data_IF_712658417182
#
_entry.id   IF_712658417182
#
_cell.length_a   1.000
_cell.length_b   1.000
_cell.length_c   1.000
_cell.angle_alpha   90.00
_cell.angle_beta   90.00
_cell.angle_gamma   90.00
#
_symmetry.space_group_name_H-M   'P 1'
#
loop_
_entity.id
_entity.type
_entity.pdbx_description
1 polymer ?
#
# COMPACT_ATOMS: atom_id res chain seq x y z
N UNK A 1 9.65 3.02 -22.52
CA UNK A 1 9.92 2.97 -20.94
C UNK A 1 9.65 4.12 -19.71
N UNK A 2 8.92 4.29 -19.92
CA UNK A 2 8.40 5.81 -18.92
C UNK A 2 8.56 5.25 -17.21
N UNK A 3 9.02 6.77 -16.54
CA UNK A 3 9.08 6.44 -15.07
C UNK A 3 8.06 6.19 -14.41
N UNK A 4 6.56 6.15 -15.11
CA UNK A 4 5.30 5.70 -14.16
C UNK A 4 4.93 3.71 -14.78
N UNK A 5 6.12 3.36 -16.11
CA UNK A 5 5.48 2.19 -16.44
C UNK A 5 6.78 1.54 -15.44
N UNK A 6 7.73 2.00 -15.28
CA UNK A 6 8.79 1.37 -14.57
C UNK A 6 8.22 1.27 -13.15
N UNK A 7 7.67 2.23 -12.52
CA UNK A 7 7.03 2.14 -10.94
C UNK A 7 5.78 1.19 -11.27
N UNK A 8 5.17 0.83 -12.15
CA UNK A 8 4.17 -0.01 -12.12
C UNK A 8 4.60 -1.61 -12.03
N UNK A 9 5.95 -1.54 -13.18
CA UNK A 9 6.33 -2.76 -13.42
C UNK A 9 7.19 -3.35 -11.79
N UNK A 10 7.59 -2.25 -11.26
CA UNK A 10 8.37 -2.49 -9.62
C UNK A 10 6.71 -2.85 -8.71
N UNK A 11 6.01 -2.06 -8.61
CA UNK A 11 4.89 -2.45 -7.70
C UNK A 11 4.33 -3.94 -7.97
N UNK A 12 4.31 -4.52 -9.26
CA UNK A 12 3.91 -5.68 -10.06
C UNK A 12 4.69 -6.84 -8.95
N UNK A 13 6.52 -6.68 -9.04
CA UNK A 13 7.35 -7.87 -8.28
C UNK A 13 7.34 -7.50 -7.08
N UNK A 14 6.83 -6.14 -6.45
CA UNK A 14 6.75 -6.74 -4.96
C UNK A 14 6.15 -7.31 -4.52
N UNK A 15 4.28 -6.96 -5.21
CA UNK A 15 3.27 -8.10 -4.78
C UNK A 15 2.93 -9.58 -5.31
N UNK A 16 4.15 -9.58 -6.02
CA UNK A 16 4.53 -11.08 -6.69
C UNK A 16 4.68 -12.42 -5.84
N UNK A 17 3.56 -13.16 -5.58
CA UNK A 17 3.42 -13.93 -4.66
C UNK A 17 2.97 -14.31 -3.50
N UNK A 18 2.16 -13.05 -3.74
CA UNK A 18 1.07 -13.04 -2.54
C UNK A 18 -0.38 -13.37 -3.03
N UNK A 19 -1.01 -14.08 -2.07
CA UNK A 19 -2.09 -15.02 -2.47
C UNK A 19 -3.39 -13.82 -2.72
N UNK A 20 -3.93 -13.52 -4.58
CA UNK A 20 -4.88 -12.81 -4.97
C UNK A 20 -4.95 -11.45 -4.83
N UNK A 21 -3.24 -10.71 -5.01
CA UNK A 21 -3.23 -9.19 -4.86
C UNK A 21 -2.51 -9.62 -6.58
N UNK A 22 -2.85 -8.86 -7.77
CA UNK A 22 -2.36 -8.03 -8.41
C UNK A 22 -2.48 -6.58 -8.62
N UNK A 23 -1.39 -5.84 -9.27
CA UNK A 23 -1.60 -4.16 -9.52
C UNK A 23 -1.51 -3.56 -11.19
N UNK A 24 -2.50 -3.75 -11.43
CA UNK A 24 -2.60 -3.52 -12.69
C UNK A 24 -2.86 -1.68 -12.90
N UNK A 25 -2.90 -1.10 -12.36
CA UNK A 25 -3.05 0.25 -11.84
C UNK A 25 -2.67 1.05 -11.08
N UNK A 26 -2.35 2.62 -11.04
CA UNK A 26 -2.47 3.21 -9.72
C UNK A 26 -4.01 4.30 -9.43
N UNK A 27 -4.90 3.24 -9.28
CA UNK A 27 -5.91 4.00 -9.23
C UNK A 27 -6.75 2.76 -8.23
N UNK A 28 -7.65 1.92 -9.40
CA UNK A 28 -8.83 0.75 -8.12
C UNK A 28 -7.51 0.06 -7.65
N UNK A 29 -6.86 -0.59 -8.28
CA UNK A 29 -6.11 -1.60 -7.31
C UNK A 29 -4.93 -1.69 -6.39
N UNK A 30 -5.05 -0.14 -5.66
CA UNK A 30 -4.47 -0.31 -4.14
C UNK A 30 -5.82 0.36 -3.44
N UNK A 31 -7.44 0.73 -3.90
CA UNK A 31 -8.96 1.09 -3.35
C UNK A 31 -9.02 0.01 -2.03
N UNK A 32 -8.47 -1.12 -1.89
CA UNK A 32 -8.68 -1.97 -1.07
C UNK A 32 -7.69 -2.24 0.45
N UNK A 33 -6.51 -1.55 0.09
CA UNK A 33 -5.31 -1.59 0.83
C UNK A 33 -4.64 -2.46 1.03
N UNK A 34 -4.47 -3.52 0.28
CA UNK A 34 -3.73 -4.97 0.45
C UNK A 34 -2.54 -4.19 -0.37
N UNK A 35 -2.34 -3.94 -1.17
CA UNK A 35 -1.24 -3.52 -2.20
C UNK A 35 -0.07 -2.84 -0.72
N UNK A 36 -0.83 -1.90 -0.25
CA UNK A 36 -0.47 -0.81 0.35
C UNK A 36 0.69 -1.82 1.87
N UNK A 37 -0.12 -2.66 2.15
CA UNK A 37 0.92 -3.80 2.90
C UNK A 37 1.17 -4.71 2.93
N UNK A 38 1.07 -5.20 1.69
CA UNK A 38 2.53 -6.04 0.72
C UNK A 38 3.27 -5.33 0.39
N UNK A 39 3.89 -4.39 -0.35
CA UNK A 39 4.52 -3.52 -0.29
C UNK A 39 5.79 -3.31 1.03
N UNK A 40 4.60 -2.85 2.21
CA UNK A 40 5.55 -3.03 3.26
C UNK A 40 6.11 -4.31 4.05
N UNK A 41 4.85 -5.13 4.19
CA UNK A 41 5.65 -6.65 4.51
C UNK A 41 6.54 -7.28 3.61
N UNK A 42 6.48 -7.15 2.01
CA UNK A 42 7.71 -7.36 1.44
C UNK A 42 9.24 -6.50 1.89
N UNK A 43 9.18 -5.18 2.46
CA UNK A 43 10.37 -4.50 2.90
C UNK A 43 10.71 -4.94 4.16
N UNK A 44 9.64 -5.13 5.22
CA UNK A 44 9.97 -5.28 6.61
C UNK A 44 8.67 -6.29 6.98
N UNK A 45 8.75 -7.65 7.00
CA UNK A 45 7.86 -8.42 7.26
C UNK A 45 7.12 -8.64 8.75
N UNK A 46 7.95 -8.11 9.43
CA UNK A 46 7.54 -7.94 10.99
C UNK A 46 6.83 -7.31 11.19
N UNK A 47 6.48 -5.91 10.52
CA UNK A 47 5.29 -4.99 10.81
C UNK A 47 4.07 -4.90 10.32
N UNK A 48 3.83 -6.19 9.33
CA UNK A 48 2.47 -6.33 8.96
C UNK A 48 1.87 -8.09 8.97
N UNK A 49 0.94 -8.47 9.86
CA UNK A 49 0.57 -9.70 9.54
C UNK A 49 -0.41 -9.37 8.46
N UNK A 50 -0.14 -10.26 7.28
CA UNK A 50 -0.65 -10.42 6.19
C UNK A 50 -2.00 -11.24 6.60
N UNK A 51 -1.87 -12.32 7.04
CA UNK A 51 -3.32 -13.24 6.89
C UNK A 51 -4.28 -12.04 7.82
N UNK A 52 -3.91 -11.26 8.62
CA UNK A 52 -5.01 -10.52 9.23
C UNK A 52 -5.43 -9.40 7.83
N UNK A 53 -4.68 -8.53 7.38
CA UNK A 53 -4.78 -8.38 6.39
C UNK A 53 -6.06 -8.42 4.93
N UNK A 54 -6.05 -9.84 4.91
CA UNK A 54 -6.65 -10.40 4.15
C UNK A 54 -8.37 -10.59 4.57
N UNK A 55 -8.82 -10.06 6.04
CA UNK A 55 -9.74 -10.35 6.50
C UNK A 55 -10.14 -9.28 6.78
N UNK A 56 -9.39 -8.19 7.06
CA UNK A 56 -9.57 -6.39 7.40
C UNK A 56 -10.55 -5.97 6.04
N UNK A 57 -11.46 -4.49 6.09
CA UNK A 57 -12.29 -3.83 5.43
C UNK A 57 -11.08 -3.04 4.47
N UNK A 58 -11.38 -2.32 4.28
CA UNK A 58 -10.33 -1.45 3.14
C UNK A 58 -10.02 -0.20 4.14
N UNK A 59 -10.89 0.38 4.69
CA UNK A 59 -10.61 1.03 5.61
C UNK A 59 -9.37 1.42 6.53
N UNK A 60 -9.69 -0.12 6.77
CA UNK A 60 -8.39 -0.43 8.23
C UNK A 60 -7.27 -0.97 7.52
N UNK A 61 -6.98 -2.00 6.23
CA UNK A 61 -5.83 -1.91 5.56
C UNK A 61 -5.57 -0.70 5.33
N UNK A 62 -6.20 0.54 5.13
CA UNK A 62 -5.19 2.02 4.31
C UNK A 62 -4.71 2.23 5.67
N UNK A 63 -5.47 2.59 6.99
CA UNK A 63 -4.75 3.02 8.01
C UNK A 63 -3.91 2.96 8.56
N UNK A 64 -3.99 1.28 8.68
CA UNK A 64 -2.40 0.40 9.18
C UNK A 64 -1.49 0.51 8.03
N UNK A 65 -1.44 0.36 6.51
CA UNK A 65 -0.65 0.34 6.35
C UNK A 65 0.01 2.17 6.01
N UNK A 66 -0.77 3.08 5.77
CA UNK A 66 -0.88 4.46 6.23
C UNK A 66 0.47 5.11 7.89
N UNK A 67 -0.72 4.59 8.88
CA UNK A 67 0.10 4.89 10.05
C UNK A 67 1.64 3.97 10.35
N UNK A 68 1.62 2.69 9.76
CA UNK A 68 2.83 1.58 9.90
C UNK A 68 3.56 2.25 8.83
N UNK A 69 3.80 2.85 8.06
CA UNK A 69 4.70 3.63 6.87
C UNK A 69 4.86 5.17 7.34
N UNK A 70 4.14 5.70 8.16
CA UNK A 70 4.83 7.03 8.35
C UNK A 70 5.73 6.78 10.02
N UNK A 71 5.13 5.82 10.58
CA UNK A 71 5.89 5.87 12.23
C UNK A 71 7.14 5.19 11.65
N UNK A 72 7.11 3.95 11.15
CA UNK A 72 7.89 2.98 11.09
C UNK A 72 9.29 2.87 10.31
N UNK A 73 8.91 4.01 9.12
CA UNK A 73 9.54 4.18 7.94
C UNK A 73 9.47 5.45 7.31
N UNK A 74 9.06 6.22 8.34
CA UNK A 74 9.14 7.58 7.90
C UNK A 74 8.69 8.43 6.70
N UNK A 75 7.39 7.33 5.78
CA UNK A 75 6.85 7.62 5.14
C UNK A 75 5.68 8.84 4.86
N UNK A 76 5.93 10.12 4.81
CA UNK A 76 4.67 11.24 5.37
C UNK A 76 3.65 10.46 4.60
N UNK A 77 2.46 10.84 5.36
CA UNK A 77 0.99 10.43 4.81
C UNK A 77 0.45 11.07 4.46
N UNK A 78 0.59 11.52 2.36
CA UNK A 78 -0.05 12.26 1.86
C UNK A 78 -1.50 11.77 1.62
N UNK A 79 -2.33 10.83 1.84
CA UNK A 79 -3.79 9.85 1.70
C UNK A 79 -4.36 9.76 2.75
N UNK A 80 -5.79 10.15 3.12
CA UNK A 80 -6.48 9.34 3.79
C UNK A 80 -7.00 7.73 3.26
N UNK A 81 -7.51 7.26 4.43
CA UNK A 81 -8.09 6.12 3.72
C UNK A 81 -9.56 6.38 3.18
N UNK A 82 -9.95 7.06 2.76
CA UNK A 82 -10.91 7.69 1.53
C UNK A 82 -10.47 7.50 0.23
N UNK A 83 -8.73 8.05 0.24
CA UNK A 83 -8.47 7.99 -1.26
C UNK A 83 -8.36 9.74 -1.37
N UNK A 84 -8.74 10.29 -0.41
CA UNK A 84 -8.46 12.07 -0.73
C UNK A 84 -7.14 12.17 -0.05
N UNK A 85 -6.32 13.23 -1.16
CA UNK A 85 -5.53 13.95 -0.87
C UNK A 85 -5.50 14.41 0.93
N UNK A 86 -4.17 14.13 1.51
CA UNK A 86 -4.29 15.08 2.91
C UNK A 86 -3.95 16.55 2.28
N UNK A 87 -4.38 17.58 2.33
CA UNK A 87 -3.37 18.86 1.65
C UNK A 87 -2.27 18.99 2.73
N UNK A 88 -1.26 19.35 1.99
CA UNK A 88 -0.37 19.69 2.85
C UNK A 88 -0.72 21.24 3.08
N UNK A 89 -0.95 21.52 4.58
CA UNK A 89 -1.11 23.43 4.66
C UNK A 89 0.70 24.14 4.35
N UNK A 90 0.69 24.51 3.22
CA UNK A 90 1.48 25.42 3.60
C UNK A 90 0.87 26.74 3.47
#
# INVERSE_FOLDING_TARGET
MTAKEKLLLWSQRMVEGYQGLRCDNFTSSWRDGKLFNAVIHRHRPMLIDMNKVYKQTNQQNLEQAFTVAERELGVTRLLDPEGRVLKENK
#
